data_IF_714171082554
#
_entry.id   IF_714171082554
#
_cell.length_a   1.000
_cell.length_b   1.000
_cell.length_c   1.000
_cell.angle_alpha   90.00
_cell.angle_beta   90.00
_cell.angle_gamma   90.00
#
_symmetry.space_group_name_H-M   'P 1'
#
loop_
_entity.id
_entity.type
_entity.pdbx_description
1 polymer ?
#
# COMPACT_ATOMS: atom_id res chain seq x y z
N UNK A 1 5.50 -110.30 15.22
CA UNK A 1 4.68 -109.74 13.80
C UNK A 1 3.99 -108.74 14.69
N UNK A 2 4.19 -108.52 15.92
CA UNK A 2 2.74 -107.18 16.68
C UNK A 2 3.39 -106.35 16.87
N UNK A 3 4.96 -106.48 17.21
CA UNK A 3 5.76 -105.01 17.62
C UNK A 3 5.91 -103.83 16.33
N UNK A 4 5.43 -104.52 15.18
CA UNK A 4 6.30 -103.46 13.85
C UNK A 4 4.70 -103.03 13.60
N UNK A 5 3.86 -103.70 13.86
CA UNK A 5 2.22 -103.14 13.63
C UNK A 5 2.24 -101.89 14.11
N UNK A 6 2.22 -102.19 15.69
CA UNK A 6 2.55 -100.88 16.55
C UNK A 6 3.22 -99.55 16.26
N UNK A 7 4.45 -100.05 15.97
CA UNK A 7 5.12 -98.61 15.97
C UNK A 7 4.93 -97.84 14.02
N UNK A 8 4.19 -98.62 13.16
CA UNK A 8 3.68 -98.21 12.25
C UNK A 8 2.49 -97.14 12.40
N UNK A 9 1.68 -97.74 13.51
CA UNK A 9 0.48 -96.94 13.91
C UNK A 9 0.88 -95.31 14.60
N UNK A 10 1.78 -95.62 15.60
CA UNK A 10 2.44 -94.57 16.26
C UNK A 10 3.07 -93.66 15.25
N UNK A 11 3.86 -93.81 14.22
CA UNK A 11 4.88 -93.10 13.51
C UNK A 11 3.32 -92.39 12.43
N UNK A 12 2.25 -93.35 12.10
CA UNK A 12 1.11 -92.86 11.61
C UNK A 12 0.50 -91.61 12.46
N UNK A 13 0.29 -91.92 13.67
CA UNK A 13 -0.64 -90.64 14.34
C UNK A 13 0.18 -89.73 14.36
N UNK A 14 1.46 -89.54 15.08
CA UNK A 14 2.41 -88.47 14.83
C UNK A 14 2.54 -87.99 14.01
N UNK A 15 2.78 -88.42 12.35
CA UNK A 15 2.57 -88.17 11.09
C UNK A 15 1.36 -87.27 10.90
N UNK A 16 0.16 -87.95 11.15
CA UNK A 16 -1.32 -87.29 10.90
C UNK A 16 -1.76 -85.85 11.84
N UNK A 17 -1.09 -86.28 12.90
CA UNK A 17 -0.78 -85.42 14.20
C UNK A 17 -0.22 -84.04 13.63
N UNK A 18 1.31 -83.98 13.27
CA UNK A 18 1.95 -83.09 12.60
C UNK A 18 1.57 -82.44 11.48
N UNK A 19 0.33 -83.11 11.03
CA UNK A 19 -0.13 -82.63 9.32
C UNK A 19 -1.28 -81.53 9.97
N UNK A 20 -2.24 -82.48 11.05
CA UNK A 20 -2.96 -81.43 11.32
C UNK A 20 -2.96 -79.82 11.37
N UNK A 21 -1.57 -79.87 12.72
CA UNK A 21 -1.17 -78.88 13.33
C UNK A 21 -0.61 -78.31 12.28
N UNK A 22 0.20 -77.97 11.58
CA UNK A 22 0.42 -77.38 9.95
C UNK A 22 -1.37 -76.96 9.68
N UNK A 23 -1.42 -77.85 9.14
CA UNK A 23 -2.90 -77.36 8.83
C UNK A 23 -3.81 -76.31 9.46
N UNK A 24 -3.79 -76.68 10.70
CA UNK A 24 -4.34 -75.55 11.43
C UNK A 24 -3.61 -74.17 11.71
N UNK A 25 -2.09 -74.17 11.65
CA UNK A 25 -1.45 -73.04 11.53
C UNK A 25 -1.43 -72.44 9.96
N UNK A 26 -2.35 -72.81 9.31
CA UNK A 26 -2.24 -72.13 7.91
C UNK A 26 -3.36 -71.81 7.71
N UNK A 27 -4.69 -72.51 8.66
CA UNK A 27 -5.94 -71.74 8.45
C UNK A 27 -6.07 -70.56 9.15
N UNK A 28 -5.01 -70.80 9.90
CA UNK A 28 -5.27 -69.48 11.08
C UNK A 28 -4.58 -68.39 10.46
N UNK A 29 -3.01 -68.82 9.95
CA UNK A 29 -2.47 -67.54 9.20
C UNK A 29 -3.22 -67.16 7.98
N UNK A 30 -4.24 -67.88 7.21
CA UNK A 30 -5.23 -67.89 6.32
C UNK A 30 -6.63 -66.75 6.60
N UNK A 31 -6.57 -66.79 7.66
CA UNK A 31 -8.00 -66.15 8.94
C UNK A 31 -7.40 -64.94 9.06
N UNK A 32 -6.20 -64.75 9.26
CA UNK A 32 -5.69 -63.64 9.59
C UNK A 32 -5.48 -62.57 8.48
N UNK A 33 -4.63 -63.12 6.97
CA UNK A 33 -4.85 -62.29 6.15
C UNK A 33 -5.98 -62.12 5.90
N UNK A 34 -7.30 -62.86 5.52
CA UNK A 34 -8.35 -62.72 5.21
C UNK A 34 -9.17 -61.42 6.01
N UNK A 35 -8.51 -61.11 7.75
CA UNK A 35 -9.06 -60.51 8.23
C UNK A 35 -8.53 -58.72 8.29
N UNK A 36 -7.45 -59.21 7.71
CA UNK A 36 -6.51 -57.73 6.86
C UNK A 36 -7.04 -57.30 5.97
N UNK A 37 -6.75 -58.03 5.46
CA UNK A 37 -7.15 -57.90 3.58
C UNK A 37 -8.70 -56.75 3.70
N UNK A 38 -9.66 -57.87 4.26
CA UNK A 38 -11.52 -56.95 4.54
C UNK A 38 -10.58 -55.36 5.58
N UNK A 39 -9.78 -55.73 6.36
CA UNK A 39 -10.06 -54.22 6.87
C UNK A 39 -8.72 -52.96 6.77
N UNK A 40 -7.93 -53.71 5.51
CA UNK A 40 -7.30 -52.52 4.96
C UNK A 40 -8.11 -51.20 4.02
N UNK A 41 -8.70 -51.44 3.80
CA UNK A 41 -9.95 -51.11 2.41
C UNK A 41 -10.58 -50.14 3.77
N UNK A 42 -11.29 -49.99 4.58
CA UNK A 42 -11.67 -49.83 5.76
C UNK A 42 -10.85 -48.61 6.15
N UNK A 43 -9.55 -49.33 6.74
CA UNK A 43 -8.89 -48.25 7.62
C UNK A 43 -8.55 -47.23 6.88
N UNK A 44 -8.04 -47.27 5.82
CA UNK A 44 -7.73 -46.26 3.82
C UNK A 44 -9.00 -45.00 3.89
N UNK A 45 -10.09 -46.07 3.81
CA UNK A 45 -11.78 -45.37 3.61
C UNK A 45 -11.59 -44.10 4.61
N UNK A 46 -11.37 -44.92 5.79
CA UNK A 46 -11.54 -43.88 7.71
C UNK A 46 -10.78 -42.75 7.04
N UNK A 47 -9.16 -42.96 6.77
CA UNK A 47 -7.96 -42.01 6.55
C UNK A 47 -8.21 -40.98 5.80
N UNK A 48 -8.40 -41.71 4.47
CA UNK A 48 -9.57 -40.66 3.29
C UNK A 48 -10.53 -39.56 4.18
N UNK A 49 -11.43 -40.40 4.70
CA UNK A 49 -12.88 -39.09 4.96
C UNK A 49 -12.17 -38.26 6.35
N UNK A 50 -11.01 -38.52 7.10
CA UNK A 50 -10.67 -38.12 8.15
C UNK A 50 -9.60 -36.58 7.66
N UNK A 51 -8.79 -37.29 6.52
CA UNK A 51 -8.49 -36.12 5.84
C UNK A 51 -9.03 -35.11 5.07
N UNK A 52 -10.30 -35.70 4.56
CA UNK A 52 -11.13 -34.93 3.95
C UNK A 52 -12.00 -33.87 4.87
N UNK A 53 -12.13 -34.06 5.95
CA UNK A 53 -12.60 -33.38 7.17
C UNK A 53 -11.82 -32.34 7.77
N UNK A 54 -10.15 -32.75 8.22
CA UNK A 54 -9.36 -31.64 8.00
C UNK A 54 -9.24 -30.95 7.19
N UNK A 55 -9.32 -30.83 5.82
CA UNK A 55 -8.87 -30.00 5.05
C UNK A 55 -10.14 -29.01 4.79
N UNK A 56 -11.82 -29.56 4.87
CA UNK A 56 -12.85 -28.96 4.86
C UNK A 56 -12.66 -27.75 6.13
N UNK A 57 -12.66 -28.71 6.98
CA UNK A 57 -12.10 -27.44 8.40
C UNK A 57 -11.43 -26.46 8.07
N UNK A 58 -9.83 -27.09 7.85
CA UNK A 58 -9.05 -25.81 7.80
C UNK A 58 -9.76 -24.97 6.69
N UNK A 59 -10.78 -25.61 5.55
CA UNK A 59 -10.83 -24.39 4.57
C UNK A 59 -11.85 -23.51 5.05
N UNK A 60 -12.79 -24.01 5.99
CA UNK A 60 -13.53 -23.27 7.07
C UNK A 60 -12.85 -21.98 7.73
N UNK A 61 -12.13 -22.90 8.25
CA UNK A 61 -11.48 -21.50 9.28
C UNK A 61 -10.34 -21.00 8.82
N UNK A 62 -9.80 -20.66 7.51
CA UNK A 62 -9.70 -20.04 6.27
C UNK A 62 -10.22 -18.57 6.13
N UNK A 63 -11.36 -19.56 5.81
CA UNK A 63 -12.37 -18.72 5.06
C UNK A 63 -13.37 -17.72 6.46
N UNK A 64 -13.34 -18.45 7.71
CA UNK A 64 -13.56 -17.65 8.92
C UNK A 64 -12.51 -16.54 9.42
N UNK A 65 -11.36 -16.98 9.11
CA UNK A 65 -10.54 -15.71 9.36
C UNK A 65 -10.02 -14.96 8.11
N UNK A 66 -10.66 -15.23 7.05
CA UNK A 66 -10.73 -13.97 5.93
C UNK A 66 -12.24 -12.99 5.97
N UNK A 67 -12.90 -13.48 7.24
CA UNK A 67 -14.16 -12.72 7.02
C UNK A 67 -13.52 -11.72 7.26
N UNK A 68 -14.19 -9.97 7.06
CA UNK A 68 -14.11 -8.93 7.53
C UNK A 68 -14.48 -8.57 9.01
N UNK A 69 -13.91 -8.91 9.68
CA UNK A 69 -13.53 -8.25 11.40
C UNK A 69 -14.33 -6.96 11.14
N UNK A 70 -15.85 -7.14 11.64
CA UNK A 70 -16.43 -5.91 11.55
C UNK A 70 -16.44 -5.33 12.72
N UNK A 71 -16.27 -4.33 13.04
CA UNK A 71 -16.20 -3.46 14.04
C UNK A 71 -17.34 -3.22 14.38
N UNK A 72 -18.38 -3.42 16.00
CA UNK A 72 -19.41 -2.68 16.09
C UNK A 72 -19.59 -1.27 16.40
N UNK A 73 -20.66 -1.22 15.76
CA UNK A 73 -21.34 0.44 16.34
C UNK A 73 -21.26 1.05 17.40
N UNK A 74 -21.56 2.28 18.12
CA UNK A 74 -22.03 2.67 18.88
C UNK A 74 -23.26 3.41 18.49
N UNK A 75 -24.03 3.22 19.13
CA UNK A 75 -25.62 3.41 19.33
C UNK A 75 -26.11 4.90 18.84
N UNK A 76 -25.31 5.79 20.13
CA UNK A 76 -25.68 7.04 19.55
C UNK A 76 -24.34 8.18 19.36
N UNK A 77 -23.78 7.65 18.37
CA UNK A 77 -22.59 8.47 17.91
C UNK A 77 -22.87 8.48 16.15
N UNK A 78 -23.52 10.17 16.40
CA UNK A 78 -23.98 10.51 14.81
C UNK A 78 -22.55 10.55 13.95
N UNK A 79 -23.06 10.34 12.63
CA UNK A 79 -21.79 10.42 11.69
C UNK A 79 -21.58 11.47 11.65
N UNK A 80 -20.10 11.73 11.22
CA UNK A 80 -19.72 13.05 11.53
C UNK A 80 -20.61 14.02 10.48
N UNK A 81 -20.88 15.43 10.99
CA UNK A 81 -21.53 16.42 10.52
C UNK A 81 -20.97 16.98 8.78
N UNK A 82 -19.56 16.36 8.49
CA UNK A 82 -18.67 16.87 7.37
C UNK A 82 -18.01 15.50 7.09
N UNK A 83 -18.52 15.39 5.77
CA UNK A 83 -17.33 14.61 4.84
C UNK A 83 -16.00 15.19 4.91
N UNK A 84 -15.23 14.66 5.33
CA UNK A 84 -13.50 14.88 5.32
C UNK A 84 -12.64 14.45 4.17
N UNK A 85 -12.03 15.06 3.56
CA UNK A 85 -11.16 14.61 2.21
C UNK A 85 -10.39 14.34 2.23
N UNK A 86 -10.15 13.35 1.68
CA UNK A 86 -9.71 12.00 1.51
C UNK A 86 -8.86 12.17 0.19
N UNK A 87 -7.08 12.65 0.69
CA UNK A 87 -6.12 12.35 -0.64
C UNK A 87 -5.86 10.78 -0.90
N UNK A 88 -5.19 10.81 -2.17
CA UNK A 88 -4.54 9.81 -2.98
C UNK A 88 -4.13 8.60 -1.50
N UNK A 89 -4.39 7.55 -1.94
CA UNK A 89 -3.64 6.35 -1.23
C UNK A 89 -1.48 6.64 -1.25
N UNK A 90 -1.65 6.90 -2.37
CA UNK A 90 -0.25 7.58 -2.75
C UNK A 90 0.31 8.81 -2.37
N UNK A 91 -0.59 9.97 -1.94
CA UNK A 91 -0.26 11.04 -0.93
C UNK A 91 0.27 10.73 0.15
N UNK A 92 -0.71 9.89 0.81
CA UNK A 92 -0.38 9.19 2.18
C UNK A 92 0.72 8.49 2.63
N UNK A 93 0.75 7.46 1.42
CA UNK A 93 2.35 6.81 1.24
C UNK A 93 3.13 7.62 1.59
N UNK A 94 3.67 8.89 0.61
CA UNK A 94 4.55 9.97 0.25
C UNK A 94 4.69 10.34 1.88
N UNK A 95 3.60 10.65 2.49
CA UNK A 95 3.53 11.67 3.55
C UNK A 95 3.76 10.87 4.98
N UNK A 96 3.91 8.64 5.31
CA UNK A 96 4.34 8.59 5.54
C UNK A 96 5.88 8.53 5.58
N UNK A 97 6.49 8.13 4.61
CA UNK A 97 8.27 7.61 4.12
C UNK A 97 8.47 9.31 3.99
N UNK A 98 7.79 10.37 4.86
CA UNK A 98 8.41 11.67 4.52
C UNK A 98 9.04 12.42 3.38
N UNK A 99 8.46 11.72 2.19
CA UNK A 99 8.70 12.07 0.95
C UNK A 99 8.12 13.83 0.48
N UNK A 100 8.83 14.49 -0.52
CA UNK A 100 7.74 15.47 -1.03
C UNK A 100 7.08 15.26 -1.76
N UNK A 101 5.51 15.38 -1.19
CA UNK A 101 4.27 14.89 -2.34
C UNK A 101 3.55 16.96 -2.61
N UNK A 102 3.23 16.37 -3.84
CA UNK A 102 2.40 17.95 -4.33
C UNK A 102 1.20 18.37 -3.48
N UNK A 103 1.41 19.93 -3.28
CA UNK A 103 -0.23 20.11 -2.63
C UNK A 103 -1.54 19.74 -3.61
N UNK A 104 -1.17 19.58 -4.55
CA UNK A 104 -2.12 19.24 -5.78
C UNK A 104 -3.22 18.37 -4.74
N UNK A 105 -2.30 16.98 -4.33
CA UNK A 105 -3.33 15.88 -3.73
C UNK A 105 -3.94 15.96 -2.65
N UNK A 106 -3.77 17.29 -1.56
CA UNK A 106 -4.51 17.78 -0.82
C UNK A 106 -5.87 18.94 -1.02
N UNK A 107 -5.56 19.08 -2.51
CA UNK A 107 -6.80 20.08 -2.80
C UNK A 107 -8.01 19.19 -2.65
N UNK A 108 -8.97 19.94 -3.35
CA UNK A 108 -10.44 19.33 -3.05
C UNK A 108 -10.82 18.66 -4.33
N UNK A 109 -9.93 19.16 -5.59
CA UNK A 109 -10.12 18.46 -6.54
C UNK A 109 -8.95 17.23 -6.39
N UNK A 110 -8.02 17.33 -6.34
CA UNK A 110 -7.03 16.06 -5.77
C UNK A 110 -7.68 15.35 -5.31
N UNK A 111 -8.50 15.75 -3.99
CA UNK A 111 -8.73 14.39 -2.98
C UNK A 111 -10.52 13.80 -3.78
N UNK A 112 -10.73 14.85 -4.56
CA UNK A 112 -12.53 13.98 -5.88
C UNK A 112 -11.93 13.37 -6.64
N UNK A 113 -10.96 13.58 -7.43
CA UNK A 113 -10.37 12.68 -8.39
C UNK A 113 -9.64 11.81 -7.55
N UNK A 114 -9.16 11.57 -6.69
CA UNK A 114 -8.87 10.70 -5.54
C UNK A 114 -9.90 9.23 -5.54
N UNK A 115 -11.25 9.96 -4.89
CA UNK A 115 -11.77 9.46 -4.28
C UNK A 115 -12.75 8.67 -5.60
N UNK A 116 -12.98 9.37 -7.16
CA UNK A 116 -12.93 8.43 -8.10
C UNK A 116 -12.30 6.81 -8.47
N UNK A 117 -10.57 7.30 -8.25
CA UNK A 117 -9.86 6.55 -8.90
C UNK A 117 -9.85 5.40 -7.75
N UNK A 118 -10.27 5.56 -6.31
CA UNK A 118 -10.53 4.41 -4.99
C UNK A 118 -11.33 3.88 -6.06
N UNK A 119 -12.41 4.15 -6.50
CA UNK A 119 -13.66 3.23 -6.76
C UNK A 119 -13.57 2.17 -8.54
N UNK A 120 -12.58 2.60 -9.06
CA UNK A 120 -12.22 1.97 -10.14
C UNK A 120 -11.34 1.23 -10.26
N UNK A 121 -10.13 1.23 -9.32
CA UNK A 121 -9.34 0.41 -8.95
C UNK A 121 -9.68 -0.84 -8.37
N UNK A 122 -9.66 -1.80 -9.02
CA UNK A 122 -9.95 -3.60 -8.31
C UNK A 122 -9.06 -3.42 -7.08
N UNK A 123 -9.25 -3.72 -5.80
CA UNK A 123 -8.29 -3.52 -4.28
C UNK A 123 -7.20 -4.48 -4.90
N UNK A 124 -7.26 -5.82 -5.82
CA UNK A 124 -6.61 -6.48 -6.41
C UNK A 124 -5.32 -6.87 -7.24
N UNK A 125 -4.95 -5.16 -7.85
CA UNK A 125 -4.04 -4.96 -8.54
C UNK A 125 -2.75 -4.33 -7.72
N UNK A 126 -1.74 -6.02 -7.66
CA UNK A 126 -0.37 -5.48 -7.19
C UNK A 126 0.79 -5.12 -8.35
N UNK A 127 1.99 -4.40 -7.86
CA UNK A 127 2.93 -4.29 -8.34
C UNK A 127 4.59 -4.68 -7.57
N UNK A 128 5.44 -5.08 -8.42
CA UNK A 128 6.54 -5.45 -7.47
C UNK A 128 7.31 -4.36 -7.67
N UNK A 129 7.97 -3.82 -6.17
CA UNK A 129 8.97 -3.09 -6.60
C UNK A 129 10.56 -3.74 -5.68
N UNK A 130 11.48 -3.17 -6.68
CA UNK A 130 12.53 -3.68 -6.23
C UNK A 130 13.05 -2.85 -5.05
N UNK A 131 13.45 -3.40 -3.84
CA UNK A 131 14.23 -3.07 -2.16
C UNK A 131 15.13 -3.83 -2.43
N UNK A 132 16.59 -2.67 -2.25
CA UNK A 132 17.77 -3.44 -1.91
C UNK A 132 18.37 -4.75 -1.82
N UNK A 133 17.51 -5.08 -3.48
CA UNK A 133 17.62 -6.75 -3.82
C UNK A 133 16.77 -7.63 -3.27
N UNK A 134 15.42 -7.41 -3.08
CA UNK A 134 14.10 -8.04 -2.46
C UNK A 134 13.14 -7.21 -3.40
N UNK A 135 12.65 -8.53 -3.84
CA UNK A 135 11.43 -8.05 -4.77
C UNK A 135 9.82 -7.84 -3.51
N UNK A 136 9.47 -6.61 -3.37
CA UNK A 136 8.62 -6.66 -2.73
C UNK A 136 6.94 -6.29 -3.91
N UNK A 137 6.23 -7.30 -2.98
CA UNK A 137 4.56 -7.32 -3.65
C UNK A 137 4.35 -5.83 -3.19
N UNK A 138 3.35 -5.00 -3.56
CA UNK A 138 2.79 -3.23 -2.89
C UNK A 138 1.60 -3.78 -3.48
N UNK A 139 0.60 -3.01 -3.19
CA UNK A 139 -0.67 -2.67 -4.07
C UNK A 139 -0.36 -1.28 -4.54
N UNK A 140 -0.68 -0.99 -6.18
CA UNK A 140 -0.33 -0.28 -7.29
C UNK A 140 -1.49 0.92 -6.87
N UNK A 141 -2.29 0.96 -5.93
CA UNK A 141 -3.13 2.41 -5.51
C UNK A 141 -1.82 3.20 -5.08
N UNK A 142 -1.19 2.47 -4.04
CA UNK A 142 0.09 3.20 -3.22
C UNK A 142 1.11 3.91 -4.07
N UNK A 143 1.11 3.49 -5.38
CA UNK A 143 2.03 3.68 -6.49
C UNK A 143 2.04 4.91 -7.52
N UNK A 144 0.59 5.06 -7.84
CA UNK A 144 0.81 5.38 -9.19
C UNK A 144 0.16 6.36 -9.20
N UNK A 145 0.80 7.73 -9.38
CA UNK A 145 0.38 9.15 -9.30
C UNK A 145 -0.43 9.69 -10.30
N UNK A 146 -1.02 10.63 -9.78
CA UNK A 146 -2.57 11.01 -10.72
C UNK A 146 -1.45 12.04 -11.97
N UNK A 147 -1.98 11.21 -13.25
CA UNK A 147 -1.66 12.08 -14.10
C UNK A 147 -2.42 13.87 -14.71
N UNK A 148 -3.19 14.21 -13.50
CA UNK A 148 -3.50 15.45 -13.70
C UNK A 148 -2.95 16.25 -11.93
N UNK A 149 -1.79 15.98 -11.83
CA UNK A 149 -1.33 16.59 -10.78
C UNK A 149 -0.77 17.74 -11.28
N UNK A 150 -0.84 19.10 -10.45
CA UNK A 150 -0.69 20.43 -10.83
C UNK A 150 0.34 20.89 -9.86
N UNK A 151 1.75 20.98 -10.55
CA UNK A 151 2.69 21.45 -9.73
C UNK A 151 2.57 22.69 -8.78
N UNK A 152 3.25 22.47 -7.31
CA UNK A 152 2.49 23.92 -6.32
C UNK A 152 3.03 24.83 -6.84
N UNK A 153 3.91 25.28 -7.68
CA UNK A 153 3.82 26.79 -8.31
C UNK A 153 2.82 27.33 -9.20
N UNK A 154 1.87 26.55 -9.63
CA UNK A 154 0.88 26.57 -10.56
C UNK A 154 -0.30 26.33 -10.04
N UNK A 155 -0.65 26.26 -8.56
CA UNK A 155 -1.97 26.52 -7.97
C UNK A 155 -2.34 27.81 -7.48
N UNK A 156 -3.74 28.10 -7.61
CA UNK A 156 -4.09 28.79 -7.43
C UNK A 156 -3.99 29.50 -5.96
N UNK A 157 -3.94 30.58 -5.17
CA UNK A 157 -3.65 31.30 -3.54
C UNK A 157 -4.77 30.23 -3.15
N UNK A 158 -5.68 30.26 -3.50
CA UNK A 158 -7.07 29.40 -2.87
C UNK A 158 -7.14 28.13 -2.63
N UNK A 159 -6.23 27.24 -3.99
CA UNK A 159 -5.72 25.86 -3.93
C UNK A 159 -4.86 25.31 -2.83
N UNK A 160 -3.79 26.71 -3.14
CA UNK A 160 -2.51 26.66 -1.81
C UNK A 160 -3.62 26.71 -0.41
N UNK A 161 -4.36 27.37 0.22
CA UNK A 161 -4.90 27.87 1.35
C UNK A 161 -5.66 26.40 1.62
N UNK A 162 -6.25 25.76 0.66
CA UNK A 162 -7.20 24.68 1.23
C UNK A 162 -6.42 23.49 1.52
N UNK A 163 -5.33 23.72 -0.14
CA UNK A 163 -4.65 22.21 0.22
C UNK A 163 -3.71 22.24 1.74
N UNK A 164 -2.89 23.04 1.90
CA UNK A 164 -2.36 23.15 3.31
C UNK A 164 -2.81 22.81 4.71
N UNK A 165 -4.13 22.98 4.29
CA UNK A 165 -5.29 22.84 5.64
C UNK A 165 -5.38 20.84 5.73
N UNK A 166 -5.35 20.05 4.56
CA UNK A 166 -5.69 18.92 4.68
C UNK A 166 -4.47 17.98 4.81
N UNK A 167 -3.68 19.00 4.11
CA UNK A 167 -1.89 18.53 4.52
C UNK A 167 -1.69 18.30 5.92
N UNK A 168 -1.96 19.25 6.58
CA UNK A 168 -1.24 19.41 8.10
C UNK A 168 -1.68 18.39 8.89
N UNK A 169 -3.49 17.91 8.34
CA UNK A 169 -4.67 17.44 9.26
C UNK A 169 -3.50 16.02 9.14
N UNK A 170 -3.51 15.60 7.88
CA UNK A 170 -3.08 14.25 7.50
C UNK A 170 -1.30 13.84 7.91
N UNK A 171 -0.67 15.00 8.20
CA UNK A 171 0.78 14.76 8.53
C UNK A 171 0.53 14.61 10.18
N UNK A 172 -0.53 15.07 10.95
CA UNK A 172 -0.85 14.57 12.29
C UNK A 172 -1.13 13.40 12.28
N UNK A 173 -1.62 12.60 11.20
CA UNK A 173 -1.90 11.24 11.45
C UNK A 173 -1.16 10.40 11.12
N UNK A 174 -0.38 10.59 10.37
CA UNK A 174 0.72 10.01 10.29
C UNK A 174 2.81 9.64 10.69
N UNK A 175 2.19 10.20 12.02
CA UNK A 175 3.04 10.47 13.39
C UNK A 175 4.52 11.26 12.62
N UNK A 176 3.96 11.90 11.87
CA UNK A 176 4.95 13.37 11.76
C UNK A 176 5.53 14.06 13.17
N UNK A 177 6.77 14.34 13.99
CA UNK A 177 6.53 14.88 14.44
C UNK A 177 6.97 16.56 14.77
N UNK A 178 5.88 16.65 15.97
CA UNK A 178 5.19 17.57 16.11
C UNK A 178 5.67 18.95 15.61
N UNK A 179 7.10 19.45 15.88
CA UNK A 179 7.80 20.83 15.42
C UNK A 179 7.80 20.74 14.16
N UNK A 180 7.84 19.60 13.23
CA UNK A 180 7.78 19.81 11.84
C UNK A 180 6.32 20.49 11.32
N UNK A 181 5.73 19.83 12.05
CA UNK A 181 3.86 20.41 11.34
C UNK A 181 4.01 21.98 11.86
N UNK A 182 4.34 22.17 13.01
CA UNK A 182 4.40 23.81 13.82
C UNK A 182 4.81 24.29 12.73
N UNK A 183 6.88 24.13 12.60
CA UNK A 183 7.21 24.68 11.77
C UNK A 183 6.83 24.95 9.93
N UNK A 184 6.08 23.80 9.23
CA UNK A 184 5.33 24.08 8.37
C UNK A 184 3.93 25.20 8.31
N UNK A 185 3.22 24.81 9.27
CA UNK A 185 2.05 25.88 9.42
C UNK A 185 2.59 27.19 9.68
N UNK A 186 3.38 27.54 10.65
CA UNK A 186 4.16 28.57 10.39
C UNK A 186 4.37 29.40 9.15
N UNK A 187 5.56 28.69 8.45
CA UNK A 187 5.42 28.91 6.88
C UNK A 187 4.04 28.90 6.48
N UNK A 188 3.43 28.42 5.93
CA UNK A 188 2.28 29.58 5.51
C UNK A 188 1.45 30.37 5.83
N UNK A 189 1.70 30.45 7.20
CA UNK A 189 1.08 31.48 7.93
C UNK A 189 1.84 32.61 7.47
N UNK A 190 3.07 33.01 7.43
CA UNK A 190 4.03 33.79 7.15
C UNK A 190 3.86 34.16 5.64
N UNK A 191 3.65 33.44 4.73
CA UNK A 191 3.44 33.26 3.20
C UNK A 191 1.98 34.46 3.35
N UNK A 192 1.29 34.06 4.04
CA UNK A 192 -0.03 34.61 4.29
C UNK A 192 -0.34 36.29 4.77
N UNK A 193 0.74 36.21 5.89
CA UNK A 193 0.91 37.63 6.30
C UNK A 193 1.74 38.33 5.61
N UNK A 194 2.72 38.02 4.07
CA UNK A 194 3.84 38.34 3.59
C UNK A 194 3.60 39.65 3.03
N UNK A 195 4.49 40.73 2.96
CA UNK A 195 4.03 41.85 2.54
C UNK A 195 3.63 41.83 0.60
N UNK A 196 4.54 41.16 0.34
CA UNK A 196 4.49 40.52 -1.13
C UNK A 196 2.74 40.40 -1.56
N UNK A 197 2.25 39.94 -0.98
CA UNK A 197 0.40 39.96 -0.99
C UNK A 197 -0.04 40.67 -1.87
N UNK A 198 0.89 42.14 -1.37
CA UNK A 198 -0.03 42.97 -1.92
C UNK A 198 0.25 43.59 -2.95
N UNK A 199 1.08 43.31 -3.63
CA UNK A 199 2.18 43.16 -4.37
C UNK A 199 1.30 42.88 -6.39
N UNK A 200 1.60 43.61 -7.43
CA UNK A 200 0.95 43.09 -8.21
C UNK A 200 1.65 41.47 -8.40
N UNK A 201 1.06 40.53 -8.97
CA UNK A 201 1.45 39.25 -9.01
C UNK A 201 2.05 38.98 -7.84
N UNK A 202 1.95 39.16 -6.65
CA UNK A 202 2.46 38.89 -5.18
C UNK A 202 1.99 37.31 -4.95
N UNK A 203 0.79 36.97 -5.53
CA UNK A 203 0.68 35.41 -5.06
C UNK A 203 1.49 34.59 -5.87
N UNK A 204 1.77 35.04 -6.81
CA UNK A 204 2.08 33.99 -7.83
C UNK A 204 3.90 34.10 -7.74
N UNK A 205 4.76 35.11 -7.74
CA UNK A 205 5.44 34.85 -6.10
C UNK A 205 5.68 33.99 -5.33
N UNK A 206 4.75 34.34 -4.41
CA UNK A 206 4.76 33.51 -3.10
C UNK A 206 4.74 31.97 -3.35
N UNK A 207 3.79 32.00 -4.39
CA UNK A 207 3.47 30.37 -5.09
C UNK A 207 4.73 29.77 -5.34
N UNK A 208 5.86 30.65 -6.58
CA UNK A 208 7.05 30.21 -7.08
C UNK A 208 7.93 29.47 -5.76
N UNK A 209 8.55 30.71 -4.66
CA UNK A 209 8.97 30.45 -3.87
C UNK A 209 8.23 29.74 -2.93
N UNK A 210 7.06 28.94 -2.09
CA UNK A 210 6.74 28.45 -1.80
C UNK A 210 6.69 26.70 -1.89
N UNK A 211 6.63 26.66 -3.88
CA UNK A 211 6.68 25.58 -4.49
C UNK A 211 8.20 24.91 -4.10
N UNK A 212 9.48 26.34 -4.12
CA UNK A 212 11.09 25.46 -4.32
C UNK A 212 11.19 25.28 -2.71
N UNK A 213 10.80 26.37 -1.72
CA UNK A 213 11.26 25.83 -0.34
C UNK A 213 10.33 24.77 0.24
N UNK A 214 9.33 24.44 0.13
CA UNK A 214 8.70 22.80 0.38
C UNK A 214 9.67 22.13 0.12
N UNK A 215 9.72 21.70 -1.16
CA UNK A 215 10.30 20.70 -1.76
C UNK A 215 12.06 20.70 -1.24
N UNK A 216 12.73 21.65 -1.39
CA UNK A 216 13.89 21.72 -0.79
C UNK A 216 13.91 21.23 0.78
N UNK A 217 13.21 21.53 1.24
CA UNK A 217 12.73 21.37 3.24
C UNK A 217 12.48 20.27 3.28
N UNK A 218 11.60 19.07 2.18
CA UNK A 218 11.29 17.72 2.13
C UNK A 218 13.09 16.99 1.79
N UNK A 219 13.72 17.26 0.61
CA UNK A 219 14.91 16.52 0.90
C UNK A 219 16.02 17.05 1.33
N UNK A 220 16.00 18.14 2.27
CA UNK A 220 17.14 18.23 3.69
C UNK A 220 16.29 17.69 4.86
N UNK A 221 15.25 17.24 5.16
CA UNK A 221 14.79 16.11 5.93
C UNK A 221 15.45 14.73 5.73
N UNK A 222 14.93 14.45 3.68
CA UNK A 222 15.68 13.04 3.70
C UNK A 222 17.19 12.77 3.33
N UNK A 223 17.82 13.76 3.72
CA UNK A 223 19.20 13.94 3.21
C UNK A 223 19.89 13.17 4.48
N UNK A 224 21.01 12.52 4.04
CA UNK A 224 21.85 11.45 4.70
C UNK A 224 22.87 12.15 5.68
N UNK A 225 23.26 14.07 5.57
CA UNK A 225 24.41 14.52 5.70
C UNK A 225 23.87 14.73 7.36
N UNK A 226 24.94 14.94 8.03
CA UNK A 226 24.75 15.19 9.45
C UNK A 226 24.72 17.00 9.35
N UNK A 227 24.30 17.70 8.59
CA UNK A 227 23.70 19.36 8.36
C UNK A 227 22.25 18.84 8.89
N UNK A 228 21.87 20.12 9.90
CA UNK A 228 20.39 19.74 10.44
C UNK A 228 19.60 20.32 9.05
N UNK A 229 18.38 20.15 8.67
CA UNK A 229 17.62 20.66 7.42
C UNK A 229 17.06 22.30 8.01
N UNK A 230 17.14 23.40 7.55
CA UNK A 230 16.15 24.57 8.17
C UNK A 230 15.51 24.32 8.13
N UNK A 231 15.05 25.45 8.76
CA UNK A 231 14.01 25.86 9.70
C UNK A 231 12.82 26.94 8.34
N UNK A 232 11.91 25.88 7.89
CA UNK A 232 10.92 26.49 7.11
C UNK A 232 10.04 27.52 7.43
N UNK A 233 9.89 28.10 8.54
CA UNK A 233 9.35 28.79 8.91
C UNK A 233 9.65 30.01 8.79
N UNK A 234 11.13 30.33 8.68
CA UNK A 234 11.46 31.58 8.12
C UNK A 234 11.47 31.85 7.10
N UNK A 235 11.06 32.99 6.89
CA UNK A 235 10.67 33.35 5.07
C UNK A 235 12.04 34.06 4.88
N UNK A 236 12.66 33.61 3.69
CA UNK A 236 13.73 34.52 3.31
C UNK A 236 13.47 35.22 2.34
N UNK A 237 13.26 36.88 2.84
CA UNK A 237 12.58 37.69 1.64
C UNK A 237 13.88 37.90 0.82
N UNK A 238 14.85 37.65 0.62
CA UNK A 238 15.75 37.86 -0.57
C UNK A 238 15.88 36.80 -1.81
N UNK A 239 15.28 35.80 -1.71
CA UNK A 239 14.97 34.65 -2.11
C UNK A 239 13.69 35.65 -2.56
N UNK A 240 12.66 35.73 -1.64
CA UNK A 240 11.37 36.39 -2.57
C UNK A 240 11.27 36.99 -3.60
N UNK A 241 12.10 38.12 -3.06
CA UNK A 241 12.80 39.48 -4.06
C UNK A 241 13.33 38.94 -5.21
N UNK A 242 14.04 37.71 -5.38
CA UNK A 242 14.80 37.58 -6.30
C UNK A 242 13.66 37.05 -7.40
N UNK A 243 13.03 36.23 -6.90
CA UNK A 243 11.54 35.58 -7.87
C UNK A 243 10.82 36.51 -8.43
N UNK A 244 10.74 37.42 -7.43
CA UNK A 244 9.73 38.73 -8.13
C UNK A 244 10.48 39.44 -9.26
N UNK A 245 11.57 39.72 -8.98
CA UNK A 245 12.76 40.26 -10.13
C UNK A 245 12.49 39.75 -11.03
N UNK A 246 12.60 38.27 -11.34
CA UNK A 246 12.28 37.05 -12.30
C UNK A 246 11.42 37.07 -13.29
N UNK A 247 10.74 36.95 -12.52
CA UNK A 247 9.32 37.18 -13.09
C UNK A 247 8.99 38.29 -13.35
N UNK A 248 9.23 39.36 -13.29
CA UNK A 248 8.75 40.75 -13.78
C UNK A 248 9.85 40.95 -14.92
N UNK A 249 10.91 40.35 -14.95
CA UNK A 249 11.74 40.61 -16.04
C UNK A 249 11.28 39.73 -17.17
N UNK A 250 10.72 38.30 -17.09
CA UNK A 250 10.40 37.46 -17.66
C UNK A 250 9.19 37.96 -18.68
N UNK A 251 8.54 38.38 -17.40
CA UNK A 251 7.00 39.07 -18.36
C UNK A 251 7.02 41.26 -19.14
N UNK A 252 8.60 41.55 -18.91
CA UNK A 252 8.65 42.60 -19.48
C UNK A 252 9.42 42.07 -21.10
N UNK A 253 9.86 41.03 -21.51
CA UNK A 253 10.61 40.05 -22.07
C UNK A 253 9.54 39.81 -22.98
N UNK A 254 8.49 39.40 -22.58
CA UNK A 254 7.28 38.57 -23.17
C UNK A 254 6.67 39.73 -24.11
N UNK A 255 6.88 40.89 -23.42
CA UNK A 255 5.72 41.96 -23.86
C UNK A 255 6.38 42.49 -25.54
N UNK A 256 7.68 42.62 -24.79
CA UNK A 256 8.71 43.44 -25.85
C UNK A 256 8.76 42.14 -27.17
N UNK A 257 8.36 40.76 -27.43
CA UNK A 257 8.41 40.07 -28.22
C UNK A 257 7.21 40.05 -29.00
N UNK A 258 6.13 40.23 -28.18
CA UNK A 258 4.60 40.21 -28.75
C UNK A 258 4.73 41.49 -29.28
N UNK A 259 5.04 42.55 -28.87
CA UNK A 259 5.05 43.97 -29.37
C UNK A 259 6.05 44.10 -30.69
N UNK A 260 7.16 43.58 -30.75
CA UNK A 260 8.00 43.00 -32.06
C UNK A 260 7.24 42.02 -32.96
N UNK A 261 6.74 41.04 -32.46
CA UNK A 261 5.96 40.45 -33.24
C UNK A 261 4.64 41.32 -34.35
N UNK A 262 3.93 42.10 -33.37
CA UNK A 262 2.75 42.87 -34.09
C UNK A 262 3.39 43.84 -35.06
N UNK A 263 4.29 44.56 -34.79
CA UNK A 263 5.17 45.40 -35.90
C UNK A 263 5.39 44.59 -37.23
N UNK A 264 5.62 43.33 -37.31
CA UNK A 264 6.13 42.71 -38.64
C UNK A 264 4.66 42.08 -39.33
N UNK A 265 4.10 42.60 -40.16
CA UNK A 265 2.87 41.55 -40.50
C UNK A 265 3.65 40.53 -41.91
N UNK A 266 3.02 39.37 -41.76
CA UNK A 266 3.82 38.80 -42.83
C UNK A 266 2.78 39.36 -44.46
N UNK A 267 4.37 39.56 -45.06
CA UNK A 267 3.84 40.08 -46.39
C UNK A 267 3.65 38.35 -46.81
N UNK A 268 2.26 38.24 -47.09
CA UNK A 268 2.31 37.13 -48.44
C UNK A 268 2.53 37.45 -49.42
N UNK A 269 4.11 37.02 -50.20
CA UNK A 269 4.52 36.31 -51.42
C UNK A 269 3.56 35.82 -52.12
N UNK A 270 2.55 36.88 -53.15
CA UNK A 270 1.54 36.24 -54.12
C UNK A 270 2.77 35.78 -55.28
#
# INVERSE_FOLDING_TARGET
REAIATRLADAWDVDNNAKKDAWAVQLADDQEAEAEARQAPETEEQNLQTERRKEEEAEKKEKEKKKPKLKDFVVNKPVRDTTQLRPSRFAIHKLEDRDYVELHYFTLEGCTEAAKQDRTITQDAFTFTKADDTLLLKPMASHKPSNKVIPDKELTWRQMSIARTTLLHHMGRTGWPEHHIVALAEFYLNLESHPMRLQADGDTVLLHYQAQVHREWHEALCNTSDEPAFNISVINNRRVETIAADLWNARRTEGVLRSVKHCYPRHTQS
#
